data_IF_182138718507
#
_entry.id   IF_182138718507
#
_cell.length_a   1.000
_cell.length_b   1.000
_cell.length_c   1.000
_cell.angle_alpha   90.00
_cell.angle_beta   90.00
_cell.angle_gamma   90.00
#
_symmetry.space_group_name_H-M   'P 1'
#
loop_
_entity.id
_entity.type
_entity.pdbx_description
1 polymer ?
#
# COMPACT_ATOMS: atom_id res chain seq x y z
N UNK A 1 -16.28 12.52 19.03
CA UNK A 1 -15.17 10.88 18.74
C UNK A 1 -14.83 10.65 17.15
N UNK A 2 -13.90 10.47 16.88
CA UNK A 2 -13.91 10.15 14.97
C UNK A 2 -14.57 8.80 15.18
N UNK A 3 -15.18 8.33 14.00
CA UNK A 3 -15.33 7.16 13.68
C UNK A 3 -14.87 6.03 14.19
N UNK A 4 -13.25 6.46 14.06
CA UNK A 4 -12.23 5.59 13.81
C UNK A 4 -11.58 4.79 15.23
N UNK A 5 -12.11 6.13 16.59
CA UNK A 5 -11.34 5.83 17.95
C UNK A 5 -11.80 4.34 17.89
N UNK A 6 -10.52 3.26 18.80
CA UNK A 6 -10.60 2.13 18.97
C UNK A 6 -10.41 1.29 17.85
N UNK A 7 -11.00 1.33 16.72
CA UNK A 7 -10.87 0.56 15.50
C UNK A 7 -9.32 0.17 14.93
N UNK A 8 -9.83 -1.47 14.70
CA UNK A 8 -8.02 -2.17 14.29
C UNK A 8 -8.21 -1.97 12.69
N UNK A 9 -6.80 -1.36 12.45
CA UNK A 9 -6.62 -0.81 11.20
C UNK A 9 -5.19 -2.42 10.51
N UNK A 10 -5.37 -2.88 10.24
CA UNK A 10 -4.21 -3.90 9.25
C UNK A 10 -3.64 -3.30 8.14
N UNK A 11 -2.32 -2.78 8.67
CA UNK A 11 -2.44 -1.73 7.28
C UNK A 11 -0.75 -2.84 6.42
N UNK A 12 -0.76 -3.07 5.74
CA UNK A 12 0.48 -4.25 5.06
C UNK A 12 0.69 -3.60 3.38
N UNK A 13 1.88 -3.33 3.51
CA UNK A 13 2.62 -2.30 2.88
C UNK A 13 4.43 -2.16 2.82
N UNK A 14 4.93 -2.62 1.73
CA UNK A 14 6.25 -2.12 2.34
C UNK A 14 5.99 -0.19 2.41
N UNK A 15 6.43 0.18 3.78
CA UNK A 15 6.10 1.80 4.45
C UNK A 15 7.47 1.99 3.39
N UNK A 16 7.78 2.04 2.19
CA UNK A 16 8.81 2.32 0.90
C UNK A 16 8.02 2.49 0.06
N UNK A 17 8.02 3.50 -0.75
CA UNK A 17 8.00 3.60 -2.42
C UNK A 17 9.42 4.21 -3.02
N UNK A 18 10.25 3.27 -3.18
CA UNK A 18 11.28 3.71 -3.48
C UNK A 18 11.15 4.22 -4.88
N UNK A 19 11.52 5.48 -5.00
CA UNK A 19 11.38 6.58 -6.01
C UNK A 19 13.02 7.78 -5.41
N UNK A 20 13.80 7.05 -6.17
CA UNK A 20 15.30 8.02 -6.03
C UNK A 20 14.94 8.88 -7.34
N UNK A 21 14.15 9.86 -7.29
CA UNK A 21 14.32 10.81 -8.02
C UNK A 21 15.86 11.67 -7.87
N UNK A 22 17.03 11.52 -7.64
CA UNK A 22 17.86 12.60 -7.61
C UNK A 22 17.68 13.74 -8.10
N UNK A 23 16.86 14.95 -7.90
CA UNK A 23 16.92 15.89 -8.34
C UNK A 23 17.89 16.63 -7.19
N UNK A 24 18.85 17.50 -7.96
CA UNK A 24 19.67 17.97 -6.94
C UNK A 24 19.13 19.64 -6.72
N UNK A 25 18.65 19.17 -5.17
CA UNK A 25 18.63 20.55 -4.35
C UNK A 25 19.32 20.40 -3.02
N UNK A 26 20.11 21.24 -3.05
CA UNK A 26 21.11 21.46 -1.53
C UNK A 26 19.84 22.06 -0.74
N UNK A 27 20.03 20.64 0.37
CA UNK A 27 18.74 20.86 1.91
C UNK A 27 17.97 20.40 1.31
N UNK A 28 17.57 18.93 1.36
CA UNK A 28 16.69 18.50 2.30
C UNK A 28 17.37 17.65 3.47
N UNK A 29 17.20 17.79 5.19
CA UNK A 29 17.70 17.41 5.95
C UNK A 29 17.11 16.09 6.13
N UNK A 30 17.78 14.30 6.02
CA UNK A 30 17.14 13.07 6.25
C UNK A 30 15.81 13.12 5.15
N UNK A 31 15.50 13.21 4.01
CA UNK A 31 14.77 12.31 3.20
C UNK A 31 14.79 10.79 2.27
N UNK A 32 15.81 10.33 2.95
CA UNK A 32 16.44 8.62 2.72
C UNK A 32 15.77 7.71 3.24
N UNK A 33 14.81 6.83 2.82
CA UNK A 33 14.15 5.47 2.98
C UNK A 33 12.84 5.37 3.87
N UNK A 34 12.03 6.28 4.05
CA UNK A 34 11.29 6.04 4.76
C UNK A 34 9.72 6.47 4.52
N UNK A 35 9.90 7.33 3.23
CA UNK A 35 8.37 7.86 2.71
C UNK A 35 8.21 6.95 2.02
N UNK A 36 6.75 6.64 2.31
CA UNK A 36 5.56 5.47 2.15
C UNK A 36 4.37 5.78 2.17
N UNK A 37 3.37 5.33 0.94
CA UNK A 37 1.97 5.00 1.52
C UNK A 37 1.94 4.84 2.48
N UNK A 38 2.32 3.80 3.13
CA UNK A 38 2.15 3.00 4.28
C UNK A 38 2.59 4.05 5.32
N UNK A 39 3.46 4.25 5.46
CA UNK A 39 3.78 5.17 7.07
C UNK A 39 2.70 5.92 7.21
N UNK A 40 2.59 7.16 5.90
CA UNK A 40 1.67 8.35 6.14
C UNK A 40 0.23 7.39 6.29
N UNK A 41 -0.19 6.61 5.98
CA UNK A 41 -1.40 5.53 6.26
C UNK A 41 -1.46 5.35 7.43
N UNK A 42 -0.62 4.52 8.10
CA UNK A 42 -0.15 4.37 9.35
C UNK A 42 -0.33 5.59 10.12
N UNK A 43 0.56 6.68 10.39
CA UNK A 43 0.43 7.42 11.22
C UNK A 43 -1.32 8.28 10.98
N UNK A 44 -1.45 8.61 9.81
CA UNK A 44 -2.91 9.19 9.85
C UNK A 44 -3.78 8.32 10.51
N UNK A 45 -3.79 6.96 10.52
CA UNK A 45 -5.18 6.22 10.94
C UNK A 45 -4.76 6.10 12.73
N UNK A 46 -3.37 6.28 13.31
CA UNK A 46 -3.33 6.43 14.36
C UNK A 46 -3.57 7.96 15.47
N UNK A 47 -3.19 9.01 14.65
CA UNK A 47 -3.87 10.42 14.73
C UNK A 47 -4.92 9.98 14.90
N UNK A 48 -6.17 9.31 14.12
CA UNK A 48 -7.66 9.47 14.29
C UNK A 48 -7.98 8.29 15.32
N UNK A 49 -7.26 7.90 16.43
CA UNK A 49 -7.35 6.81 16.88
C UNK A 49 -7.71 5.70 16.90
N UNK A 50 -7.49 5.44 16.12
CA UNK A 50 -7.09 3.70 15.77
C UNK A 50 -6.16 2.68 16.37
N UNK A 51 -6.41 1.44 16.66
CA UNK A 51 -5.18 0.61 16.98
C UNK A 51 -4.88 0.11 15.36
N UNK A 52 -3.36 -0.12 15.73
CA UNK A 52 -2.74 -0.27 13.96
C UNK A 52 -1.58 -1.30 14.70
N UNK A 53 -2.25 -2.30 13.53
CA UNK A 53 -1.27 -3.50 12.88
C UNK A 53 -0.14 -3.09 11.56
N UNK A 54 0.56 -2.55 11.58
CA UNK A 54 2.10 -2.80 10.45
C UNK A 54 2.67 -3.75 10.21
N UNK A 55 3.30 -4.08 8.93
CA UNK A 55 3.82 -5.01 8.64
C UNK A 55 4.66 -4.40 6.95
N UNK A 56 6.15 -5.21 7.46
CA UNK A 56 6.77 -5.18 5.88
C UNK A 56 8.35 -5.56 6.70
N UNK A 57 8.80 -5.24 5.07
CA UNK A 57 10.23 -6.46 5.11
C UNK A 57 11.51 -5.95 5.69
N UNK A 58 11.57 -4.45 6.61
CA UNK A 58 12.97 -4.20 6.81
C UNK A 58 12.02 -3.59 8.53
N UNK A 59 12.88 -4.51 9.69
CA UNK A 59 12.60 -3.99 11.14
C UNK A 59 12.66 -2.71 11.13
N UNK A 60 14.10 -1.85 10.61
CA UNK A 60 14.26 -0.59 11.18
C UNK A 60 13.43 0.49 10.39
N UNK A 61 12.29 0.27 9.09
CA UNK A 61 11.15 0.84 8.71
C UNK A 61 9.78 1.12 9.70
N UNK A 62 9.85 -0.24 10.12
CA UNK A 62 8.29 -0.29 11.06
C UNK A 62 9.38 0.44 12.11
N UNK A 63 10.06 0.07 13.05
CA UNK A 63 10.26 0.56 14.47
C UNK A 63 10.29 2.38 14.17
N UNK A 64 10.80 3.03 12.88
CA UNK A 64 10.84 4.49 12.41
C UNK A 64 8.99 4.65 12.22
N UNK A 65 8.45 3.89 11.85
CA UNK A 65 7.09 4.55 11.32
C UNK A 65 6.30 4.07 13.16
N UNK A 66 6.71 3.45 13.87
CA UNK A 66 5.90 2.84 15.27
C UNK A 66 6.75 4.57 16.10
N UNK A 67 7.56 4.63 15.73
CA UNK A 67 8.07 6.19 16.52
C UNK A 67 7.40 7.00 16.17
N UNK A 68 7.43 7.63 14.79
CA UNK A 68 6.56 8.90 14.09
C UNK A 68 4.76 8.59 14.90
N UNK A 69 4.10 7.46 14.81
CA UNK A 69 3.16 7.38 15.85
C UNK A 69 3.03 7.61 16.75
N UNK A 70 3.62 7.14 17.34
CA UNK A 70 3.78 7.65 19.22
C UNK A 70 4.25 9.02 19.05
N UNK A 71 5.43 9.71 18.80
CA UNK A 71 5.29 11.24 18.84
C UNK A 71 4.27 12.21 18.27
N UNK A 72 3.60 11.24 17.01
CA UNK A 72 1.86 11.85 17.11
C UNK A 72 0.72 11.83 18.06
N UNK A 73 1.03 11.13 19.25
CA UNK A 73 0.36 11.12 20.50
C UNK A 73 -0.23 9.69 20.56
N UNK A 74 0.21 8.61 19.84
CA UNK A 74 -0.46 7.60 20.13
C UNK A 74 0.11 6.10 21.13
N UNK A 75 -0.72 5.90 21.55
CA UNK A 75 -0.15 5.08 22.58
C UNK A 75 1.23 4.17 22.47
N UNK A 76 2.11 3.17 22.36
CA UNK A 76 2.69 2.36 22.14
C UNK A 76 1.97 0.94 22.11
N UNK A 77 1.03 0.48 23.24
CA UNK A 77 -0.15 -0.36 23.22
C UNK A 77 -0.81 -0.73 22.24
N UNK A 78 -1.10 0.71 21.45
CA UNK A 78 -2.33 0.95 20.34
C UNK A 78 -1.25 0.51 18.68
N UNK A 79 -0.27 -0.11 19.04
CA UNK A 79 0.80 0.20 17.84
C UNK A 79 1.32 -1.79 17.57
N UNK A 80 1.23 -2.49 17.00
CA UNK A 80 1.66 -3.39 16.85
C UNK A 80 2.51 -3.84 15.46
N UNK A 81 3.60 -4.37 15.46
CA UNK A 81 4.45 -4.82 14.43
C UNK A 81 5.13 -5.91 14.27
N UNK A 82 4.69 -5.97 12.89
CA UNK A 82 5.18 -7.65 12.47
C UNK A 82 6.38 -7.58 11.28
N UNK A 83 7.33 -8.18 11.46
CA UNK A 83 8.21 -7.49 10.62
C UNK A 83 8.33 -9.33 9.40
N UNK A 84 8.27 -9.09 8.41
CA UNK A 84 7.95 -10.01 6.90
C UNK A 84 7.48 -9.84 5.68
N UNK A 85 7.44 -10.96 4.64
CA UNK A 85 7.00 -10.61 3.64
C UNK A 85 5.37 -11.05 3.22
N UNK A 86 4.29 -10.68 3.24
CA UNK A 86 3.18 -10.44 2.42
C UNK A 86 2.84 -12.00 1.77
N UNK A 87 4.08 -11.91 0.69
CA UNK A 87 3.94 -12.87 -0.24
C UNK A 87 3.68 -14.20 0.27
N UNK A 88 4.42 -14.61 1.25
CA UNK A 88 4.97 -15.84 2.30
C UNK A 88 3.21 -15.61 2.61
N UNK A 89 2.71 -17.31 2.60
CA UNK A 89 1.27 -17.59 2.62
C UNK A 89 1.10 -17.99 4.14
N UNK A 90 1.88 -18.41 5.00
CA UNK A 90 2.48 -19.05 6.10
C UNK A 90 2.88 -17.39 7.55
N UNK A 91 3.34 -16.57 6.25
CA UNK A 91 3.84 -15.17 7.05
C UNK A 91 2.46 -14.22 7.24
N UNK A 92 1.68 -14.39 5.89
CA UNK A 92 0.30 -13.62 5.75
C UNK A 92 -0.61 -14.27 6.65
N UNK A 93 -0.68 -15.10 7.08
CA UNK A 93 -1.53 -16.13 8.00
C UNK A 93 -1.05 -15.46 9.46
N UNK A 94 0.03 -15.92 10.18
CA UNK A 94 0.58 -15.12 11.26
C UNK A 94 0.23 -13.68 11.54
N UNK A 95 0.37 -13.44 10.44
CA UNK A 95 -0.13 -11.54 10.82
C UNK A 95 -1.22 -11.12 11.23
N UNK A 96 -2.29 -12.21 10.31
CA UNK A 96 -3.60 -11.97 10.72
C UNK A 96 -3.92 -12.80 12.18
N UNK A 97 -3.56 -13.79 12.43
CA UNK A 97 -3.51 -14.50 13.66
C UNK A 97 -3.12 -13.47 14.96
N UNK A 98 -1.91 -12.86 14.78
CA UNK A 98 -1.27 -12.07 15.37
C UNK A 98 -1.92 -10.72 15.83
N UNK A 99 -2.35 -10.32 15.01
CA UNK A 99 -3.12 -8.85 14.94
C UNK A 99 -4.59 -8.67 15.52
N UNK A 100 -4.93 -10.42 15.52
CA UNK A 100 -6.55 -10.75 15.73
C UNK A 100 -6.26 -11.09 17.79
N UNK A 101 -5.24 -11.69 17.58
CA UNK A 101 -4.62 -11.92 19.25
C UNK A 101 -4.11 -11.02 20.02
N UNK A 102 -3.82 -9.90 19.70
CA UNK A 102 -2.89 -8.61 20.00
C UNK A 102 -4.11 -7.63 20.50
N UNK A 103 -5.25 -7.39 19.32
CA UNK A 103 -6.45 -6.52 19.46
C UNK A 103 -7.90 -7.27 19.40
N UNK A 104 -7.97 -8.38 19.57
CA UNK A 104 -9.11 -9.00 19.39
C UNK A 104 -10.08 -9.10 18.38
N UNK A 105 -9.57 -8.08 17.32
CA UNK A 105 -10.55 -7.66 15.99
C UNK A 105 -9.44 -6.98 14.88
N UNK A 106 -10.33 -7.50 13.62
CA UNK A 106 -9.72 -6.51 12.76
C UNK A 106 -10.95 -5.73 12.04
N UNK A 107 -10.93 -4.25 11.62
CA UNK A 107 -12.11 -3.63 10.95
C UNK A 107 -11.64 -2.75 10.15
N UNK A 108 -10.26 -2.67 9.63
CA UNK A 108 -9.96 -2.29 8.59
C UNK A 108 -8.80 -2.81 7.76
N UNK A 109 -8.71 -3.34 6.52
CA UNK A 109 -7.57 -4.00 6.50
C UNK A 109 -7.63 -2.87 5.24
N UNK A 110 -6.11 -2.28 4.96
CA UNK A 110 -5.03 -1.61 4.30
C UNK A 110 -4.28 -1.80 3.40
N UNK A 111 -3.86 -2.24 2.03
CA UNK A 111 -3.09 -2.61 1.11
C UNK A 111 -2.92 -1.36 0.48
N UNK A 112 -1.51 -1.11 0.70
CA UNK A 112 -0.28 -0.29 0.21
C UNK A 112 0.96 -0.69 -0.75
N UNK A 113 0.79 -2.33 -0.35
CA UNK A 113 1.93 -3.24 -1.17
C UNK A 113 1.81 -2.73 -2.47
N UNK A 114 2.65 -2.25 -2.95
CA UNK A 114 3.07 -1.91 -4.61
C UNK A 114 4.32 -2.55 -5.39
N UNK A 115 4.74 -3.49 -5.75
CA UNK A 115 5.26 -3.92 -6.63
C UNK A 115 5.43 -2.71 -8.13
N UNK A 116 6.40 -1.85 -8.05
CA UNK A 116 6.28 -0.66 -8.96
C UNK A 116 8.28 -0.53 -8.45
N UNK A 117 8.82 -0.84 -9.55
CA UNK A 117 10.24 -0.43 -9.16
C UNK A 117 10.63 -0.08 -10.84
N UNK A 118 10.57 0.99 -11.09
CA UNK A 118 10.57 1.59 -12.47
C UNK A 118 12.63 2.80 -11.81
N UNK A 119 13.50 1.78 -11.99
CA UNK A 119 14.92 2.75 -12.55
C UNK A 119 14.57 3.11 -13.57
N UNK A 120 14.42 4.45 -13.46
CA UNK A 120 14.44 5.55 -14.66
C UNK A 120 15.92 5.21 -15.40
N UNK A 121 15.91 4.51 -16.49
CA UNK A 121 16.88 3.91 -17.35
C UNK A 121 16.70 5.40 -18.42
N UNK A 122 17.36 6.55 -17.74
CA UNK A 122 17.20 7.34 -18.97
C UNK A 122 18.88 7.32 -19.45
N UNK A 123 18.19 6.46 -20.73
CA UNK A 123 19.81 6.53 -21.16
C UNK A 123 19.18 5.81 -22.60
N UNK A 124 19.65 6.48 -23.57
CA UNK A 124 19.03 5.83 -25.34
C UNK A 124 20.29 5.06 -25.69
N UNK A 125 20.98 4.26 -25.22
CA UNK A 125 21.70 2.98 -25.24
C UNK A 125 21.52 2.12 -25.49
N UNK A 126 21.37 0.94 -25.75
CA UNK A 126 21.44 -0.71 -25.30
C UNK A 126 22.21 -0.47 -24.24
N UNK A 127 21.98 -1.12 -22.47
CA UNK A 127 22.77 -1.16 -21.93
C UNK A 127 21.86 -2.12 -21.34
N UNK A 128 22.63 -3.78 -21.18
CA UNK A 128 22.39 -4.88 -20.66
C UNK A 128 22.81 -4.56 -18.95
N UNK A 129 21.71 -3.58 -18.32
CA UNK A 129 21.78 -3.30 -16.99
C UNK A 129 20.57 -4.58 -16.42
N UNK A 130 21.65 -5.30 -15.89
CA UNK A 130 20.30 -6.17 -14.59
C UNK A 130 20.45 -5.42 -13.63
N UNK A 131 19.23 -4.54 -13.81
CA UNK A 131 19.07 -3.93 -12.75
C UNK A 131 17.47 -3.81 -12.14
N UNK A 132 17.26 -4.64 -11.45
CA UNK A 132 15.52 -4.97 -11.13
C UNK A 132 14.61 -3.79 -10.72
N UNK A 133 13.35 -3.55 -11.07
CA UNK A 133 12.57 -4.80 -12.35
C UNK A 133 11.34 -4.52 -12.68
N UNK A 134 10.65 -4.91 -13.21
CA UNK A 134 9.04 -4.93 -13.72
C UNK A 134 8.74 -4.23 -14.74
N UNK A 135 9.64 -3.51 -15.59
CA UNK A 135 10.19 -2.82 -17.12
C UNK A 135 10.09 -3.95 -18.07
N UNK A 136 9.28 -4.00 -19.31
CA UNK A 136 9.14 -4.68 -20.17
C UNK A 136 7.75 -4.95 -20.77
N UNK A 137 7.90 -4.95 -22.21
CA UNK A 137 6.54 -5.47 -23.00
C UNK A 137 5.94 -6.07 -23.03
N UNK A 138 4.72 -6.43 -23.31
CA UNK A 138 4.51 -7.70 -24.11
C UNK A 138 5.38 -8.98 -24.78
N UNK A 139 6.50 -8.82 -25.19
CA UNK A 139 7.49 -9.53 -26.27
C UNK A 139 8.74 -9.62 -25.42
N UNK A 140 9.23 -8.80 -24.37
CA UNK A 140 10.73 -9.46 -23.71
C UNK A 140 10.62 -9.07 -22.03
N UNK A 141 8.97 -8.58 -21.47
CA UNK A 141 9.02 -9.52 -20.46
C UNK A 141 9.59 -10.73 -19.73
N UNK A 142 10.05 -10.82 -18.91
CA UNK A 142 10.74 -12.06 -18.12
C UNK A 142 9.13 -12.64 -17.60
N UNK A 143 9.32 -13.71 -17.28
CA UNK A 143 7.90 -14.86 -16.74
C UNK A 143 8.35 -14.65 -15.12
N UNK A 144 10.04 -14.46 -15.00
CA UNK A 144 9.90 -14.33 -13.31
C UNK A 144 9.36 -12.97 -12.94
N UNK A 145 9.52 -12.10 -13.90
CA UNK A 145 9.44 -10.59 -13.14
C UNK A 145 7.70 -10.46 -13.25
N UNK A 146 6.94 -10.71 -14.54
CA UNK A 146 5.93 -11.22 -14.34
C UNK A 146 5.29 -11.90 -13.61
N UNK A 147 5.69 -12.76 -12.81
CA UNK A 147 5.21 -13.54 -11.80
C UNK A 147 5.58 -13.17 -10.01
N UNK A 148 6.73 -12.00 -10.31
CA UNK A 148 7.05 -11.42 -9.19
C UNK A 148 6.11 -10.03 -8.75
N UNK A 149 5.68 -9.33 -9.85
CA UNK A 149 4.55 -8.39 -10.04
C UNK A 149 3.20 -9.14 -9.37
N UNK A 150 2.74 -10.60 -10.27
CA UNK A 150 1.64 -10.43 -10.21
C UNK A 150 1.64 -11.52 -8.69
N UNK A 151 2.53 -12.10 -7.75
CA UNK A 151 2.50 -12.92 -6.50
C UNK A 151 2.33 -11.22 -5.43
N UNK A 152 3.00 -10.25 -5.84
CA UNK A 152 3.06 -9.05 -4.57
C UNK A 152 1.64 -8.43 -5.32
N UNK A 153 1.06 -8.23 -6.20
CA UNK A 153 0.10 -7.36 -6.73
C UNK A 153 -1.38 -7.66 -6.64
N UNK A 154 -1.07 -8.73 -6.88
CA UNK A 154 -2.72 -10.17 -6.79
C UNK A 154 -2.94 -11.25 -6.25
N UNK A 155 -1.63 -11.92 -5.89
CA UNK A 155 -2.08 -13.11 -5.25
C UNK A 155 -1.79 -12.94 -3.56
N UNK A 156 -0.92 -12.08 -3.48
CA UNK A 156 -1.04 -11.58 -1.72
C UNK A 156 -2.12 -10.86 -1.11
N UNK A 157 -2.97 -9.77 -2.56
CA UNK A 157 -3.90 -9.21 -2.08
C UNK A 157 -5.27 -10.35 -2.02
N UNK A 158 -5.38 -11.54 -2.61
CA UNK A 158 -6.10 -12.22 -2.49
C UNK A 158 -6.32 -12.93 -1.20
N UNK A 159 -5.37 -13.45 -1.48
CA UNK A 159 -4.87 -14.57 0.27
C UNK A 159 -5.18 -13.97 1.41
N UNK A 160 -4.27 -12.47 1.78
CA UNK A 160 -5.25 -11.82 2.78
C UNK A 160 -6.03 -10.82 2.87
N UNK A 161 -7.04 -11.00 1.68
CA UNK A 161 -8.44 -10.62 1.50
C UNK A 161 -9.22 -11.79 2.37
N UNK A 162 -8.95 -13.30 1.35
CA UNK A 162 -9.48 -14.26 2.10
C UNK A 162 -9.07 -14.40 4.10
N UNK A 163 -8.31 -14.44 4.26
CA UNK A 163 -8.32 -14.47 5.66
C UNK A 163 -8.23 -13.21 5.92
N UNK A 164 -9.12 -12.30 6.08
CA UNK A 164 -9.32 -11.23 6.65
C UNK A 164 -10.68 -10.91 6.80
N UNK A 165 -11.38 -11.82 5.83
CA UNK A 165 -12.81 -11.36 5.45
C UNK A 165 -13.98 -12.04 6.91
N UNK A 166 -13.66 -13.62 7.70
CA UNK A 166 -13.78 -14.05 9.05
C UNK A 166 -13.99 -12.94 10.20
N UNK A 167 -12.53 -12.57 10.06
CA UNK A 167 -12.58 -11.31 10.97
C UNK A 167 -13.68 -10.07 10.74
N UNK A 168 -13.64 -9.55 9.53
CA UNK A 168 -14.12 -8.31 9.20
C UNK A 168 -15.82 -8.40 9.10
N UNK A 169 -15.90 -9.83 9.04
CA UNK A 169 -17.79 -10.34 8.61
C UNK A 169 -18.09 -9.94 10.54
N UNK A 170 -17.53 -9.80 11.44
CA UNK A 170 -17.56 -9.49 12.82
C UNK A 170 -17.70 -8.32 13.18
N UNK A 171 -17.04 -7.63 12.44
CA UNK A 171 -16.82 -5.92 12.33
C UNK A 171 -17.52 -5.67 11.33
N UNK A 172 -18.57 -5.83 10.28
CA UNK A 172 -18.81 -5.33 9.50
C UNK A 172 -17.94 -3.82 8.56
N UNK A 173 -16.41 -4.32 8.71
CA UNK A 173 -15.05 -4.20 8.38
C UNK A 173 -14.98 -3.09 7.32
N UNK A 174 -14.26 -2.60 6.34
CA UNK A 174 -13.76 -2.34 5.49
C UNK A 174 -12.45 -3.02 4.91
N UNK A 175 -12.11 -2.86 3.48
CA UNK A 175 -11.29 -3.34 3.13
C UNK A 175 -10.75 -1.93 2.06
N UNK A 176 -9.67 -1.90 1.59
CA UNK A 176 -9.03 -0.34 1.16
C UNK A 176 -7.80 -1.03 -0.01
N UNK A 177 -8.28 -0.55 -1.14
CA UNK A 177 -7.02 -1.30 -1.76
C UNK A 177 -6.25 -0.34 -2.44
N UNK A 178 -5.06 -0.13 -2.46
CA UNK A 178 -4.20 0.90 -3.71
C UNK A 178 -3.79 0.91 -4.79
N UNK A 179 -4.69 1.32 -5.74
CA UNK A 179 -4.41 1.06 -6.85
C UNK A 179 -3.75 1.81 -7.67
N UNK A 180 -3.95 2.28 -9.22
CA UNK A 180 -3.24 2.90 -9.84
C UNK A 180 -4.03 2.95 -10.84
N UNK A 181 -3.82 4.60 -11.89
CA UNK A 181 -4.34 5.00 -13.65
C UNK A 181 -3.93 3.74 -14.17
N UNK A 182 -2.97 3.00 -13.96
CA UNK A 182 -2.35 2.09 -14.72
C UNK A 182 -3.51 0.67 -14.67
N UNK A 183 -4.12 0.52 -13.66
CA UNK A 183 -5.84 -0.50 -13.82
C UNK A 183 -6.77 0.28 -14.58
N UNK A 184 -6.62 1.79 -15.26
CA UNK A 184 -7.73 2.28 -16.16
C UNK A 184 -7.32 2.38 -17.16
N UNK A 185 -5.97 2.44 -17.29
CA UNK A 185 -4.86 3.15 -18.76
C UNK A 185 -3.93 1.94 -18.55
N UNK A 186 -3.57 1.87 -20.07
CA UNK A 186 -2.27 1.58 -20.14
C UNK A 186 -1.48 2.42 -20.84
N UNK A 187 -0.35 2.28 -20.23
CA UNK A 187 1.28 2.61 -20.66
C UNK A 187 2.19 1.56 -21.38
N UNK A 188 3.05 1.27 -22.21
CA UNK A 188 3.79 0.68 -22.62
C UNK A 188 5.18 0.39 -22.14
N UNK A 189 5.67 -0.55 -21.78
CA UNK A 189 6.94 -1.09 -21.00
C UNK A 189 6.73 -1.56 -19.70
N UNK A 190 5.79 -1.69 -19.20
CA UNK A 190 4.68 -1.84 -17.85
C UNK A 190 3.59 -2.94 -17.81
N UNK A 191 3.49 -3.95 -18.44
CA UNK A 191 2.54 -4.82 -18.99
C UNK A 191 1.97 -5.66 -17.75
N UNK A 192 2.87 -6.23 -16.85
CA UNK A 192 2.63 -7.33 -15.63
C UNK A 192 1.77 -6.17 -15.00
N UNK A 193 2.74 -4.67 -14.36
CA UNK A 193 1.45 -3.89 -13.75
C UNK A 193 0.73 -3.47 -14.39
N UNK A 194 0.60 -3.05 -15.51
CA UNK A 194 -1.07 -2.80 -15.90
C UNK A 194 -1.98 -3.77 -15.67
N UNK A 195 -1.36 -5.01 -15.52
CA UNK A 195 -2.20 -6.30 -15.82
C UNK A 195 -3.17 -6.42 -14.29
N UNK A 196 -1.55 -6.28 -13.45
CA UNK A 196 -2.02 -6.23 -12.01
C UNK A 196 -2.79 -5.72 -11.50
N UNK A 197 -3.11 -4.22 -11.86
CA UNK A 197 -4.16 -2.98 -11.22
C UNK A 197 -5.01 -3.08 -11.99
N UNK A 198 -5.05 -3.56 -13.24
CA UNK A 198 -6.32 -3.90 -13.83
C UNK A 198 -7.59 -5.24 -13.20
N UNK A 199 -6.52 -6.07 -12.54
CA UNK A 199 -7.04 -7.36 -12.01
C UNK A 199 -7.37 -6.86 -10.83
N UNK A 200 -6.81 -6.40 -9.58
CA UNK A 200 -6.78 -5.75 -8.42
C UNK A 200 -7.95 -4.60 -8.10
N UNK A 201 -8.62 -3.79 -9.48
CA UNK A 201 -9.34 -3.33 -9.58
C UNK A 201 -10.81 -4.08 -9.89
N UNK A 202 -10.57 -5.13 -10.67
CA UNK A 202 -11.39 -6.17 -11.19
C UNK A 202 -11.96 -6.64 -9.71
N UNK A 203 -11.12 -7.28 -8.96
CA UNK A 203 -11.24 -8.13 -7.48
C UNK A 203 -11.92 -6.77 -6.98
N UNK A 204 -11.55 -5.71 -6.79
CA UNK A 204 -11.88 -5.18 -5.32
C UNK A 204 -13.68 -5.24 -6.13
N UNK A 205 -14.21 -4.79 -7.24
CA UNK A 205 -15.29 -4.73 -7.46
C UNK A 205 -16.22 -6.25 -7.17
N UNK A 206 -15.76 -6.91 -7.59
CA UNK A 206 -16.41 -8.42 -7.43
C UNK A 206 -16.18 -8.59 -5.55
N UNK A 207 -15.11 -8.50 -4.93
CA UNK A 207 -15.60 -8.52 -3.35
C UNK A 207 -16.36 -7.74 -3.01
N UNK A 208 -16.36 -6.51 -3.28
CA UNK A 208 -17.85 -5.44 -2.69
C UNK A 208 -18.75 -5.77 -3.14
N UNK A 209 -19.39 -6.74 -4.24
CA UNK A 209 -20.66 -7.39 -4.46
C UNK A 209 -20.76 -8.53 -3.38
N UNK A 210 -19.48 -9.51 -3.26
CA UNK A 210 -19.79 -10.26 -3.08
C UNK A 210 -19.82 -10.43 -0.95
N UNK A 211 -19.08 -9.17 -1.01
CA UNK A 211 -19.71 -9.30 0.90
C UNK A 211 -20.39 -8.14 1.28
N UNK A 212 -21.24 -7.26 0.23
CA UNK A 212 -22.28 -6.81 0.71
C UNK A 212 -23.41 -6.89 1.77
N UNK A 213 -23.51 -8.09 1.57
CA UNK A 213 -24.62 -8.74 2.51
C UNK A 213 -24.35 -8.85 3.73
N UNK A 214 -22.53 -8.85 4.06
CA UNK A 214 -22.06 -9.16 5.29
C UNK A 214 -21.61 -7.47 5.59
N UNK A 215 -22.21 -6.49 5.20
CA UNK A 215 -21.87 -5.40 5.57
C UNK A 215 -20.30 -5.05 5.51
N UNK A 216 -19.73 -5.73 4.36
CA UNK A 216 -18.19 -5.48 4.45
C UNK A 216 -18.14 -4.40 2.86
N UNK A 217 -17.86 -2.95 3.18
CA UNK A 217 -16.93 -2.58 2.22
C UNK A 217 -15.86 -2.12 1.59
N UNK A 218 -15.72 -2.94 0.27
CA UNK A 218 -14.93 -2.82 -0.33
C UNK A 218 -14.24 -1.91 -1.28
N UNK A 219 -13.38 -0.91 -1.64
CA UNK A 219 -12.63 0.61 -2.14
C UNK A 219 -11.64 0.04 -2.35
N UNK A 220 -11.20 0.99 -4.18
CA UNK A 220 -9.69 1.11 -4.14
C UNK A 220 -9.40 2.63 -4.47
N UNK A 221 -8.49 2.99 -3.58
CA UNK A 221 -8.14 4.62 -3.72
C UNK A 221 -6.80 4.22 -5.14
N UNK A 222 -6.84 4.79 -6.70
CA UNK A 222 -6.28 5.54 -7.43
C UNK A 222 -5.24 6.51 -7.08
N UNK A 223 -4.35 6.65 -7.59
CA UNK A 223 -3.00 7.58 -7.45
C UNK A 223 -2.79 7.75 -9.02
N UNK A 224 -2.19 8.95 -9.14
CA UNK A 224 -1.43 9.45 -10.35
C UNK A 224 -0.21 10.80 -10.06
N UNK A 225 0.90 9.87 -10.49
CA UNK A 225 1.88 11.27 -10.39
C UNK A 225 1.49 11.64 -11.30
N UNK A 226 1.60 12.88 -11.50
CA UNK A 226 1.70 13.95 -11.84
C UNK A 226 3.39 14.24 -12.08
N UNK A 227 3.74 13.62 -13.44
CA UNK A 227 4.75 14.36 -13.47
C UNK A 227 4.87 16.00 -13.08
N UNK A 228 6.12 16.22 -12.22
CA UNK A 228 6.12 17.87 -12.17
C UNK A 228 6.36 18.67 -13.53
N UNK A 229 5.56 18.82 -13.99
CA UNK A 229 6.13 19.54 -15.09
C UNK A 229 5.11 21.37 -14.51
N UNK A 230 6.19 21.89 -14.14
CA UNK A 230 6.01 23.03 -13.24
C UNK A 230 5.18 24.37 -14.43
N UNK A 231 4.08 24.17 -14.14
CA UNK A 231 3.25 25.73 -14.42
C UNK A 231 2.99 26.31 -13.00
N UNK A 232 3.79 27.28 -12.24
CA UNK A 232 3.34 28.37 -11.27
C UNK A 232 2.64 28.90 -11.00
N UNK A 233 1.75 28.29 -10.41
CA UNK A 233 0.70 29.30 -9.57
C UNK A 233 0.54 28.70 -8.71
N UNK A 234 1.03 29.67 -7.49
CA UNK A 234 0.58 29.57 -5.95
C UNK A 234 0.29 28.44 -5.20
N UNK A 235 1.06 28.15 -4.29
CA UNK A 235 1.21 27.97 -2.79
C UNK A 235 -0.15 26.77 -2.47
N UNK A 236 -0.43 25.91 -2.99
CA UNK A 236 -1.48 24.65 -2.83
C UNK A 236 -0.55 23.37 -1.91
N UNK A 237 -0.11 23.20 -0.45
CA UNK A 237 0.05 22.18 -0.02
C UNK A 237 -0.98 21.20 -0.74
N UNK A 238 -0.53 19.75 -0.80
CA UNK A 238 -1.65 18.88 -1.32
C UNK A 238 -1.82 18.23 0.03
N UNK A 239 -3.24 18.74 1.00
CA UNK A 239 -3.69 17.39 1.77
C UNK A 239 -4.39 16.37 1.47
N UNK A 240 -3.84 14.97 2.48
CA UNK A 240 -4.01 13.83 2.11
C UNK A 240 -5.48 13.58 2.62
N UNK A 241 -6.36 14.74 2.56
CA UNK A 241 -8.14 14.81 2.86
C UNK A 241 -8.88 14.27 1.72
N UNK A 242 -8.21 14.15 0.67
CA UNK A 242 -8.92 13.46 -0.90
C UNK A 242 -8.92 12.04 -0.74
N UNK A 243 -8.24 11.34 0.01
CA UNK A 243 -8.20 10.23 0.37
C UNK A 243 -9.69 9.51 1.14
N UNK A 244 -9.94 10.38 2.05
CA UNK A 244 -11.34 10.31 2.67
C UNK A 244 -12.84 10.55 2.21
N UNK A 245 -12.62 11.23 1.29
CA UNK A 245 -13.73 11.56 0.28
C UNK A 245 -14.15 9.78 0.01
N UNK A 246 -13.22 9.52 -0.84
CA UNK A 246 -13.24 8.18 -1.36
C UNK A 246 -13.81 7.21 -0.27
N UNK A 247 -13.04 7.28 1.14
CA UNK A 247 -13.46 6.45 2.18
C UNK A 247 -14.67 6.36 3.01
N UNK A 248 -15.62 7.39 2.33
CA UNK A 248 -16.94 8.14 3.02
C UNK A 248 -18.16 7.63 2.17
N UNK A 249 -18.14 7.27 0.83
CA UNK A 249 -19.30 6.45 -0.40
C UNK A 249 -18.74 4.68 0.16
#
# INVERSE_FOLDING_TARGET
>A
MSEFEGKVALITGDIIVHFDLVLHFDRIHNSGASSGIGKETAIHFASLGCRISITGRKAENLEYTKQECIVNGTKEENIFTLVGDVTNEEFAKQLIEETVNYFGRIDILVRTNIQYRVYLIISRKQVNCAGIGAVGTTENLSLQLYDEVMNVNCRSVFMLTQMAIPHLKKTRGNIINVSSVAGLRTFAGIVAYTMSKAALDQMTRTAALELAADGIRVNSVKYVYYLYTIICFSNIKFKFSLILEILMI
#
